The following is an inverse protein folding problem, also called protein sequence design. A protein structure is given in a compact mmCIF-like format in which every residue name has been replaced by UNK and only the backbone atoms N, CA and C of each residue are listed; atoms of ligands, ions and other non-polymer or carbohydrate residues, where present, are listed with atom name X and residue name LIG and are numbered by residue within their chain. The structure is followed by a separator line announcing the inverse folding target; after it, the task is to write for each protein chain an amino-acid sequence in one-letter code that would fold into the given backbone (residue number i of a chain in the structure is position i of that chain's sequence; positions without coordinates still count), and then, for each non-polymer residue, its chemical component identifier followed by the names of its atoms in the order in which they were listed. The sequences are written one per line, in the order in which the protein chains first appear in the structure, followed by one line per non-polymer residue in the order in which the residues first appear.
data_IF_108495763621
#
_entry.id   IF_108495763621
#
_cell.length_a   1.000
_cell.length_b   1.000
_cell.length_c   1.000
_cell.angle_alpha   90.00
_cell.angle_beta   90.00
_cell.angle_gamma   90.00
#
_symmetry.space_group_name_H-M   'P 1'
#
loop_
_entity.id
_entity.type
_entity.pdbx_description
1 polymer ?
#
# COMPACT_ATOMS: atom_id res chain seq x y z
N UNK A 1 -4.99 33.27 18.19
CA UNK A 1 -4.99 32.61 19.50
C UNK A 1 -5.97 31.55 18.81
N UNK A 2 -6.32 31.07 17.89
CA UNK A 2 -6.99 30.26 16.96
C UNK A 2 -7.10 28.34 17.12
N UNK A 3 -5.69 28.27 17.11
CA UNK A 3 -5.49 26.70 17.25
C UNK A 3 -5.95 25.95 18.11
N UNK A 4 -5.80 26.71 19.20
CA UNK A 4 -6.36 25.81 20.87
C UNK A 4 -7.49 25.70 20.94
N UNK A 5 -8.68 26.26 20.30
CA UNK A 5 -10.19 26.64 20.53
C UNK A 5 -10.35 25.28 19.33
N UNK A 6 -9.39 25.38 18.16
CA UNK A 6 -10.21 24.29 17.44
C UNK A 6 -9.50 22.94 17.77
N UNK A 7 -8.84 22.53 18.62
CA UNK A 7 -8.22 21.38 19.08
C UNK A 7 -9.43 20.73 19.99
N UNK A 8 -9.89 21.77 20.88
CA UNK A 8 -10.71 21.49 21.83
C UNK A 8 -11.99 21.21 21.20
N UNK A 9 -12.66 21.90 20.40
CA UNK A 9 -13.95 21.45 19.48
C UNK A 9 -13.91 19.90 19.29
N UNK A 10 -12.77 19.53 18.32
CA UNK A 10 -12.47 17.97 18.35
C UNK A 10 -12.33 17.14 19.44
N UNK A 11 -11.79 17.40 20.17
CA UNK A 11 -12.06 16.24 21.63
C UNK A 11 -13.70 16.30 21.75
N UNK A 12 -14.38 17.52 22.00
CA UNK A 12 -15.49 17.15 22.13
C UNK A 12 -17.05 16.33 21.19
N UNK A 13 -16.13 16.25 20.07
CA UNK A 13 -17.01 15.89 19.08
C UNK A 13 -16.44 13.81 19.29
N UNK A 14 -15.31 13.70 19.85
CA UNK A 14 -15.33 12.33 19.66
C UNK A 14 -15.35 12.09 21.22
N UNK A 15 -15.92 12.86 22.27
CA UNK A 15 -16.69 12.27 23.26
C UNK A 15 -17.96 12.12 23.22
N UNK A 16 -18.52 12.54 22.28
CA UNK A 16 -20.02 12.82 22.19
C UNK A 16 -20.15 11.60 21.15
N UNK A 17 -19.39 10.79 20.01
CA UNK A 17 -19.58 9.76 19.29
C UNK A 17 -18.99 8.86 19.89
N UNK A 18 -18.14 8.44 21.51
CA UNK A 18 -18.61 7.30 21.94
C UNK A 18 -19.29 7.28 22.93
N UNK A 19 -20.19 8.15 23.43
CA UNK A 19 -21.47 7.61 24.15
C UNK A 19 -22.61 6.98 23.17
N UNK A 20 -22.62 6.71 22.01
CA UNK A 20 -24.08 6.06 21.37
C UNK A 20 -23.60 4.94 21.34
N UNK A 21 -22.10 4.05 21.84
CA UNK A 21 -22.09 2.46 21.69
C UNK A 21 -22.60 1.94 23.06
N UNK A 22 -24.25 1.99 22.97
CA UNK A 22 -24.83 0.98 23.47
C UNK A 22 -24.93 -0.70 22.91
N UNK A 23 -24.28 -1.34 24.16
CA UNK A 23 -23.78 -2.81 23.42
C UNK A 23 -25.52 -3.43 23.95
N UNK A 24 -25.74 -4.22 23.08
CA UNK A 24 -27.15 -4.88 24.01
C UNK A 24 -26.61 -5.74 24.95
N UNK A 25 -26.93 -6.04 26.27
CA UNK A 25 -26.77 -6.62 27.45
C UNK A 25 -27.84 -7.90 27.22
N UNK A 26 -27.41 -9.29 26.28
CA UNK A 26 -28.71 -10.52 26.55
C UNK A 26 -28.57 -10.60 27.73
N UNK A 27 -29.55 -10.95 28.34
CA UNK A 27 -29.87 -11.84 29.93
C UNK A 27 -30.50 -13.14 29.60
N UNK A 28 -29.94 -13.70 30.01
CA UNK A 28 -29.96 -15.60 30.20
C UNK A 28 -31.38 -15.37 30.66
N UNK A 29 -32.42 -16.15 30.03
CA UNK A 29 -33.76 -16.75 30.36
C UNK A 29 -33.49 -18.16 30.90
N UNK A 30 -34.29 -18.68 32.04
CA UNK A 30 -34.41 -19.62 32.46
C UNK A 30 -35.02 -20.70 31.37
N UNK A 31 -34.07 -21.77 31.41
CA UNK A 31 -34.97 -23.16 30.50
C UNK A 31 -33.40 -24.06 30.26
N UNK A 32 -33.51 -24.88 30.62
CA UNK A 32 -33.47 -26.57 30.48
C UNK A 32 -32.37 -26.83 28.96
N UNK A 33 -31.66 -27.22 29.82
CA UNK A 33 -31.20 -28.11 28.91
C UNK A 33 -30.64 -28.70 27.84
N UNK A 34 -29.93 -27.87 26.68
CA UNK A 34 -29.44 -27.89 25.82
C UNK A 34 -28.34 -28.30 25.53
N UNK A 35 -27.61 -29.14 24.89
CA UNK A 35 -25.93 -29.69 25.19
C UNK A 35 -24.96 -28.10 24.72
N UNK A 36 -24.07 -28.12 25.11
CA UNK A 36 -23.05 -27.04 24.66
C UNK A 36 -22.65 -27.07 23.24
N UNK A 37 -22.84 -28.34 22.56
CA UNK A 37 -22.68 -29.26 21.02
C UNK A 37 -23.54 -28.61 20.52
N UNK A 38 -25.08 -28.44 20.59
CA UNK A 38 -25.66 -28.02 19.90
C UNK A 38 -25.84 -26.17 19.37
N UNK A 39 -25.66 -25.54 20.84
CA UNK A 39 -25.48 -24.72 20.76
C UNK A 39 -23.98 -24.18 19.98
N UNK A 40 -22.94 -24.44 19.97
CA UNK A 40 -22.22 -24.45 19.10
C UNK A 40 -22.13 -24.77 17.91
N UNK A 41 -22.74 -25.99 17.54
CA UNK A 41 -23.22 -26.51 15.84
C UNK A 41 -24.42 -25.48 15.34
N UNK A 42 -24.95 -24.77 16.01
CA UNK A 42 -26.12 -23.72 15.52
C UNK A 42 -24.83 -22.31 15.14
N UNK A 43 -23.98 -22.01 16.04
CA UNK A 43 -22.86 -20.94 15.93
C UNK A 43 -21.95 -20.91 14.68
N UNK A 44 -21.55 -22.29 14.46
CA UNK A 44 -20.84 -22.93 13.34
C UNK A 44 -21.17 -22.75 12.23
N UNK A 45 -22.72 -22.95 11.87
CA UNK A 45 -23.23 -22.91 11.13
C UNK A 45 -23.83 -21.37 10.64
N UNK A 46 -24.09 -20.42 11.75
CA UNK A 46 -24.15 -19.21 11.19
C UNK A 46 -23.12 -18.84 10.58
N UNK A 47 -21.67 -19.14 10.70
CA UNK A 47 -20.75 -18.68 10.25
C UNK A 47 -19.78 -19.33 9.11
N UNK A 48 -20.54 -21.04 8.94
CA UNK A 48 -20.41 -20.55 7.32
C UNK A 48 -20.17 -20.33 6.05
N UNK A 49 -19.47 -19.34 5.42
CA UNK A 49 -19.55 -18.91 4.58
C UNK A 49 -20.28 -19.57 3.46
N UNK A 50 -21.48 -19.23 3.25
CA UNK A 50 -22.16 -20.25 2.04
C UNK A 50 -21.68 -19.01 0.61
N UNK A 51 -20.79 -20.26 0.00
CA UNK A 51 -20.32 -19.67 -1.34
C UNK A 51 -21.35 -19.29 -2.24
N UNK A 52 -22.07 -18.21 -2.34
CA UNK A 52 -22.53 -17.46 -3.10
C UNK A 52 -21.24 -16.75 -4.21
N UNK A 53 -21.41 -17.11 -5.27
CA UNK A 53 -21.16 -16.70 -5.92
C UNK A 53 -21.75 -15.24 -6.30
N UNK A 54 -21.66 -14.33 -5.72
CA UNK A 54 -21.81 -12.74 -5.85
C UNK A 54 -20.49 -11.82 -5.68
N UNK A 55 -20.38 -11.44 -7.15
CA UNK A 55 -19.58 -10.57 -7.46
C UNK A 55 -19.49 -9.07 -6.06
N UNK A 56 -18.74 -9.01 -5.40
CA UNK A 56 -18.62 -7.89 -4.45
C UNK A 56 -18.36 -7.09 -5.57
N UNK A 57 -18.71 -6.09 -5.78
CA UNK A 57 -18.29 -4.67 -6.13
C UNK A 57 -18.76 -3.65 -4.90
N UNK A 58 -17.08 -3.48 -4.55
CA UNK A 58 -16.11 -2.92 -4.07
C UNK A 58 -16.39 -1.62 -5.30
N UNK A 59 -17.02 -0.90 -5.35
CA UNK A 59 -16.94 0.03 -6.45
C UNK A 59 -15.26 1.78 -6.15
N UNK A 60 -15.34 1.85 -7.14
CA UNK A 60 -15.27 2.00 -8.51
C UNK A 60 -13.85 2.92 -9.47
N UNK A 61 -13.84 3.22 -10.60
CA UNK A 61 -12.78 2.96 -11.13
C UNK A 61 -11.75 2.11 -10.79
N UNK A 62 -11.44 1.04 -11.65
CA UNK A 62 -10.01 0.31 -11.48
C UNK A 62 -8.97 1.27 -11.57
N UNK A 63 -8.16 0.73 -10.81
CA UNK A 63 -6.88 1.02 -11.01
C UNK A 63 -6.07 0.95 -12.38
N UNK A 64 -5.83 1.97 -12.97
CA UNK A 64 -5.38 2.32 -14.75
C UNK A 64 -4.06 3.02 -14.67
N UNK A 65 -3.38 2.86 -15.76
CA UNK A 65 -2.31 3.42 -16.44
C UNK A 65 -2.42 4.18 -17.56
N UNK A 66 -2.63 5.39 -18.53
CA UNK A 66 -2.53 5.64 -19.37
C UNK A 66 -1.43 4.93 -20.55
N UNK A 67 -1.82 5.66 -22.09
CA UNK A 67 -0.75 5.40 -23.00
C UNK A 67 0.76 5.46 -22.85
N UNK A 68 0.73 6.56 -22.09
CA UNK A 68 2.48 6.52 -21.46
C UNK A 68 2.54 6.04 -19.99
N UNK A 69 1.76 5.43 -19.48
CA UNK A 69 2.07 4.26 -18.07
C UNK A 69 2.11 5.32 -17.00
N UNK A 70 1.11 6.46 -16.92
CA UNK A 70 1.00 7.14 -16.02
C UNK A 70 -0.94 6.30 -15.31
N UNK A 71 -0.40 6.69 -14.07
CA UNK A 71 -1.73 5.95 -13.32
C UNK A 71 -2.73 7.46 -13.28
N UNK A 72 -4.05 6.51 -13.70
CA UNK A 72 -5.13 7.92 -14.13
C UNK A 72 -5.14 8.40 -13.17
N UNK A 73 -5.74 7.92 -12.03
CA UNK A 73 -6.43 8.39 -10.77
C UNK A 73 -5.27 9.13 -9.87
N UNK A 74 -3.91 8.98 -10.85
CA UNK A 74 -2.67 10.04 -10.19
C UNK A 74 -2.50 11.25 -11.12
N UNK A 75 -2.96 11.06 -11.98
CA UNK A 75 -2.58 12.15 -13.05
C UNK A 75 -2.83 13.59 -12.90
N UNK A 76 -3.80 13.96 -12.41
CA UNK A 76 -4.41 15.58 -11.70
C UNK A 76 -3.52 15.98 -11.07
N UNK A 77 -2.53 15.29 -9.90
CA UNK A 77 -1.79 15.66 -9.00
C UNK A 77 -0.54 16.19 -9.58
N UNK A 78 0.00 15.27 -10.23
CA UNK A 78 1.40 15.48 -11.55
C UNK A 78 2.35 14.52 -10.83
N UNK A 79 3.63 14.17 -11.66
CA UNK A 79 4.54 13.19 -10.86
C UNK A 79 5.05 14.09 -10.39
N UNK A 80 5.26 13.37 -8.46
CA UNK A 80 5.91 13.78 -7.49
C UNK A 80 5.66 15.19 -6.82
N UNK A 81 3.88 14.84 -6.82
CA UNK A 81 2.95 15.66 -5.90
C UNK A 81 1.64 15.58 -5.83
N UNK A 82 1.49 14.10 -5.56
CA UNK A 82 0.54 13.35 -4.97
C UNK A 82 0.64 13.38 -3.71
N UNK A 83 -0.76 13.70 -3.54
CA UNK A 83 -0.61 13.88 -2.10
C UNK A 83 -0.89 12.47 -1.09
N UNK A 84 -0.20 12.32 0.61
CA UNK A 84 -0.26 11.20 1.21
C UNK A 84 -1.13 10.28 1.49
N UNK A 85 -2.15 11.05 0.88
CA UNK A 85 -3.49 10.52 1.42
C UNK A 85 -3.77 9.49 0.08
N UNK A 86 -3.36 10.15 -1.28
CA UNK A 86 -3.51 9.52 -2.29
C UNK A 86 -2.58 8.18 -2.58
N UNK A 87 -1.68 7.85 -1.89
CA UNK A 87 -0.69 6.91 -1.38
C UNK A 87 -0.93 5.55 -0.70
N UNK A 88 -1.26 4.22 -0.60
CA UNK A 88 -1.44 3.84 0.62
C UNK A 88 -0.09 2.98 1.23
N UNK A 89 -0.14 3.17 2.43
CA UNK A 89 0.90 2.62 2.70
C UNK A 89 1.41 0.79 2.38
N UNK A 90 2.61 0.71 2.68
CA UNK A 90 3.17 -0.68 2.59
C UNK A 90 3.67 -1.61 3.70
N UNK A 91 2.57 -2.11 4.47
CA UNK A 91 2.76 -3.10 5.59
C UNK A 91 3.61 -2.08 6.84
N UNK A 92 4.14 -2.12 7.66
CA UNK A 92 5.20 -1.89 8.33
C UNK A 92 6.11 -1.39 7.66
N UNK A 93 6.79 -0.88 6.55
CA UNK A 93 7.82 -0.49 6.34
C UNK A 93 8.10 1.21 6.16
N UNK A 94 6.80 1.97 6.96
CA UNK A 94 6.86 3.29 6.75
C UNK A 94 6.75 4.02 5.07
N UNK A 95 7.09 3.16 3.91
CA UNK A 95 7.04 3.65 2.81
C UNK A 95 5.45 3.76 2.24
N UNK A 96 5.32 4.01 1.28
CA UNK A 96 3.88 4.59 0.76
C UNK A 96 4.29 4.56 -1.16
N UNK A 97 3.13 4.09 -1.89
CA UNK A 97 3.24 3.29 -3.15
C UNK A 97 1.96 3.64 -3.41
N UNK A 98 1.82 4.20 -5.35
CA UNK A 98 0.65 3.98 -5.74
C UNK A 98 -0.56 2.47 -5.10
N UNK A 99 -1.66 2.63 -5.26
CA UNK A 99 -2.34 1.66 -3.89
C UNK A 99 -2.08 0.04 -4.85
N UNK A 100 -2.18 -0.27 -6.05
CA UNK A 100 -1.94 -1.29 -6.58
C UNK A 100 -0.23 -1.66 -7.01
N UNK A 101 0.64 -0.75 -6.44
CA UNK A 101 1.92 -1.26 -6.58
C UNK A 101 2.17 -1.75 -4.89
N UNK A 102 1.23 -0.82 -3.90
CA UNK A 102 1.52 -0.71 -2.79
C UNK A 102 0.87 -2.42 -2.30
N UNK A 103 0.04 -2.57 -2.97
CA UNK A 103 -0.98 -4.26 -2.65
C UNK A 103 0.05 -5.31 -3.26
N UNK A 104 0.91 -5.06 -4.63
CA UNK A 104 1.63 -5.96 -4.84
C UNK A 104 3.23 -5.76 -4.43
N UNK A 105 3.76 -5.35 -4.04
CA UNK A 105 4.63 -5.20 -2.85
C UNK A 105 4.78 -6.03 -1.88
N UNK A 106 3.97 -5.42 -1.27
CA UNK A 106 3.02 -6.13 0.05
C UNK A 106 3.26 -7.63 -0.29
N UNK A 107 2.50 -8.19 -1.42
CA UNK A 107 2.59 -9.82 -1.78
C UNK A 107 3.74 -9.94 -2.09
N UNK A 108 5.13 -9.28 -2.35
CA UNK A 108 5.93 -9.68 -3.03
C UNK A 108 6.71 -9.82 -1.56
N UNK A 109 7.07 -8.37 -0.79
CA UNK A 109 8.01 -9.03 0.79
C UNK A 109 7.41 -10.13 1.61
N UNK A 110 6.18 -10.30 1.26
CA UNK A 110 5.66 -11.56 2.06
C UNK A 110 5.79 -13.23 1.58
N UNK A 111 6.07 -13.36 0.11
CA UNK A 111 6.67 -14.39 -0.41
C UNK A 111 8.03 -14.27 -0.66
N UNK A 112 8.98 -13.14 0.09
CA UNK A 112 10.12 -13.17 0.31
C UNK A 112 10.71 -13.69 1.35
N UNK A 113 9.78 -13.42 2.38
CA UNK A 113 9.92 -13.58 3.89
C UNK A 113 9.55 -15.30 3.90
N UNK A 114 8.54 -15.46 3.19
CA UNK A 114 8.17 -16.88 3.20
C UNK A 114 9.85 -18.04 3.17
N UNK A 115 10.14 -17.68 1.82
CA UNK A 115 11.11 -18.57 1.32
C UNK A 115 12.71 -18.20 2.32
N UNK A 116 12.45 -16.89 3.36
CA UNK A 116 13.62 -17.15 4.31
C UNK A 116 14.55 -15.58 3.61
N UNK A 117 13.97 -14.71 2.21
CA UNK A 117 14.60 -13.70 2.01
C UNK A 117 14.22 -12.27 2.62
N UNK A 118 15.20 -11.93 3.60
CA UNK A 118 14.70 -10.21 3.51
C UNK A 118 15.31 -9.40 2.62
N UNK A 119 14.12 -8.43 1.89
CA UNK A 119 14.33 -7.36 1.32
C UNK A 119 13.98 -6.11 1.96
N UNK A 120 14.77 -5.04 2.22
CA UNK A 120 14.98 -3.72 2.84
C UNK A 120 14.41 -2.25 1.55
N UNK A 121 13.92 -1.69 2.15
CA UNK A 121 13.37 -0.68 1.12
C UNK A 121 14.46 0.34 1.90
N UNK A 122 14.80 1.13 1.05
CA UNK A 122 15.63 2.61 1.09
C UNK A 122 14.41 3.85 0.44
N UNK A 123 14.50 3.83 -0.78
CA UNK A 123 13.69 4.73 -1.27
C UNK A 123 11.92 4.20 -1.88
N UNK A 124 10.85 5.37 -1.81
CA UNK A 124 9.64 4.76 -2.83
C UNK A 124 8.90 5.82 -3.06
N UNK A 125 8.10 6.54 -2.88
CA UNK A 125 7.48 8.01 -3.17
C UNK A 125 8.18 9.05 -2.98
N UNK A 126 8.71 9.33 -4.17
CA UNK A 126 9.69 10.79 -4.13
C UNK A 126 9.30 11.99 -4.63
N UNK A 127 9.09 12.98 -3.75
CA UNK A 127 8.38 14.20 -4.26
C UNK A 127 9.33 15.03 -5.25
N UNK A 128 8.47 16.25 -6.08
CA UNK A 128 9.35 16.68 -7.07
C UNK A 128 10.49 17.22 -6.25
N UNK A 129 10.64 18.04 -5.00
CA UNK A 129 11.74 18.70 -4.42
C UNK A 129 13.07 17.96 -4.19
N UNK A 130 12.40 16.88 -3.88
CA UNK A 130 13.62 15.54 -3.75
C UNK A 130 13.85 15.23 -4.44
N UNK A 131 13.52 15.09 -5.59
CA UNK A 131 13.82 14.67 -6.92
C UNK A 131 14.97 15.87 -7.52
N UNK A 132 14.05 17.34 -7.77
CA UNK A 132 15.15 18.18 -8.16
C UNK A 132 16.70 18.17 -6.86
N UNK A 133 16.30 17.64 -5.94
CA UNK A 133 17.76 17.42 -4.72
C UNK A 133 18.46 16.88 -5.29
N UNK A 134 17.71 15.27 -5.81
CA UNK A 134 18.63 14.12 -6.18
C UNK A 134 19.51 14.49 -7.68
N UNK A 135 19.16 15.14 -8.49
CA UNK A 135 19.23 15.95 -10.00
C UNK A 135 20.40 16.59 -9.53
N UNK A 136 20.68 18.22 -8.73
CA UNK A 136 21.22 18.68 -8.25
C UNK A 136 22.81 18.02 -7.61
N UNK A 137 22.55 16.49 -6.89
CA UNK A 137 23.54 15.94 -6.13
C UNK A 137 24.17 15.02 -7.02
N UNK A 138 23.44 14.20 -7.63
CA UNK A 138 23.49 13.10 -8.29
C UNK A 138 23.90 13.20 -10.54
N UNK A 139 23.40 14.12 -10.65
CA UNK A 139 23.32 14.45 -12.11
C UNK A 139 22.21 14.03 -12.36
N UNK A 140 21.63 14.16 -13.93
CA UNK A 140 20.99 13.70 -14.72
C UNK A 140 21.21 12.05 -15.24
N UNK A 141 20.45 10.90 -15.17
CA UNK A 141 20.85 10.07 -15.69
C UNK A 141 21.12 10.21 -17.24
N UNK A 142 20.52 10.36 -17.75
CA UNK A 142 20.85 10.91 -19.66
C UNK A 142 22.41 11.40 -19.85
N UNK A 143 22.74 12.17 -18.58
CA UNK A 143 24.38 12.16 -18.48
C UNK A 143 25.34 11.28 -17.80
N UNK A 144 24.82 10.42 -17.59
CA UNK A 144 25.49 9.28 -16.41
C UNK A 144 25.32 9.56 -14.74
N UNK A 145 24.33 10.47 -14.66
CA UNK A 145 24.01 10.45 -12.98
C UNK A 145 23.25 9.59 -12.73
N UNK A 146 22.42 9.97 -11.33
CA UNK A 146 21.27 8.88 -11.22
C UNK A 146 19.64 9.33 -10.67
N UNK A 147 19.58 10.55 -11.22
CA UNK A 147 18.76 11.28 -11.47
C UNK A 147 17.82 11.28 -12.69
N UNK A 148 16.50 10.63 -12.62
CA UNK A 148 15.77 11.17 -13.59
C UNK A 148 14.90 12.27 -13.67
N UNK A 149 14.97 13.29 -15.05
CA UNK A 149 14.58 14.39 -15.43
C UNK A 149 13.16 14.77 -14.23
N UNK A 150 13.23 16.12 -13.54
CA UNK A 150 12.14 16.24 -12.50
C UNK A 150 11.02 16.24 -13.15
N UNK A 151 10.04 15.54 -12.15
CA UNK A 151 8.36 15.58 -13.32
C UNK A 151 8.16 14.44 -14.20
N UNK A 152 9.72 13.50 -14.25
CA UNK A 152 9.47 12.07 -15.33
C UNK A 152 9.69 10.96 -14.37
N UNK A 153 9.91 10.53 -13.29
CA UNK A 153 10.12 9.11 -12.61
C UNK A 153 9.23 8.77 -11.81
N UNK A 154 9.36 7.42 -12.01
CA UNK A 154 8.73 6.34 -11.57
C UNK A 154 8.29 6.35 -9.84
N UNK A 155 9.19 7.06 -8.95
CA UNK A 155 9.14 7.44 -7.84
C UNK A 155 7.77 8.24 -7.37
N UNK A 156 8.41 9.27 -8.60
CA UNK A 156 6.81 10.54 -8.80
C UNK A 156 5.43 9.75 -8.60
N UNK A 157 5.28 8.82 -9.05
CA UNK A 157 4.15 8.40 -9.27
C UNK A 157 3.49 7.36 -8.06
N UNK A 158 4.91 6.94 -7.24
CA UNK A 158 4.59 5.45 -6.13
C UNK A 158 4.98 4.70 -7.24
N UNK A 159 5.45 4.53 -8.20
CA UNK A 159 5.50 3.15 -9.17
C UNK A 159 6.64 2.82 -9.36
N UNK A 160 7.73 2.97 -8.16
CA UNK A 160 8.82 2.31 -7.77
C UNK A 160 9.64 2.58 -6.46
N UNK A 161 10.16 1.38 -6.13
CA UNK A 161 11.26 1.23 -5.36
C UNK A 161 12.35 1.09 -5.59
N UNK A 162 13.40 1.60 -4.37
CA UNK A 162 15.27 1.23 -4.52
C UNK A 162 15.36 0.35 -3.17
N UNK A 163 15.75 -0.82 -3.15
CA UNK A 163 15.61 -1.91 -2.20
C UNK A 163 17.50 -2.04 -2.07
N UNK A 164 17.27 -2.22 -0.64
CA UNK A 164 18.66 -3.00 -0.01
C UNK A 164 18.58 -4.15 -0.07
N UNK A 165 19.29 -5.09 -0.55
CA UNK A 165 19.11 -6.37 -1.39
C UNK A 165 20.91 -6.54 -1.10
N UNK A 166 21.07 -7.77 -0.55
CA UNK A 166 22.13 -8.86 -0.65
C UNK A 166 22.34 -9.63 -1.46
N UNK A 167 23.35 -10.47 -1.69
CA UNK A 167 23.35 -11.43 -3.27
C UNK A 167 22.04 -11.92 -3.45
N UNK A 168 21.08 -12.68 -2.68
CA UNK A 168 20.46 -13.47 -2.21
C UNK A 168 19.12 -13.11 -2.93
N UNK A 169 18.79 -12.05 -1.86
CA UNK A 169 17.78 -10.69 -2.24
C UNK A 169 17.29 -10.64 -3.11
N UNK A 170 19.04 -10.33 -3.98
CA UNK A 170 19.05 -9.59 -5.54
C UNK A 170 18.36 -10.47 -6.65
N UNK A 171 18.87 -11.83 -6.51
CA UNK A 171 18.40 -13.17 -6.99
C UNK A 171 17.33 -13.43 -7.23
N UNK A 172 16.90 -13.51 -5.73
CA UNK A 172 15.41 -13.64 -5.77
C UNK A 172 14.64 -12.96 -6.19
N UNK A 173 14.77 -11.67 -6.59
CA UNK A 173 13.62 -10.50 -7.51
C UNK A 173 14.37 -11.08 -8.88
N UNK A 174 15.68 -10.84 -9.08
CA UNK A 174 15.60 -11.42 -10.53
C UNK A 174 14.40 -12.50 -11.00
N UNK A 175 14.34 -13.54 -10.01
CA UNK A 175 13.77 -14.40 -10.27
C UNK A 175 11.96 -14.49 -10.10
N UNK A 176 11.72 -14.06 -9.38
CA UNK A 176 10.43 -13.97 -8.85
C UNK A 176 9.93 -12.25 -8.65
N UNK A 177 10.69 -11.47 -9.23
CA UNK A 177 9.67 -9.78 -9.02
C UNK A 177 8.53 -9.80 -9.93
N UNK A 178 8.55 -10.23 -11.15
CA UNK A 178 8.02 -9.90 -12.45
C UNK A 178 6.44 -10.85 -12.29
N UNK A 179 6.13 -11.71 -11.42
CA UNK A 179 5.07 -11.87 -11.26
C UNK A 179 3.84 -11.44 -10.43
N UNK A 180 4.86 -10.31 -9.60
CA UNK A 180 4.19 -9.35 -8.64
C UNK A 180 4.25 -7.74 -9.56
N UNK A 181 4.54 -7.89 -10.79
CA UNK A 181 4.44 -6.40 -11.70
C UNK A 181 5.47 -5.76 -11.72
N UNK A 182 6.83 -6.23 -10.49
CA UNK A 182 7.83 -5.64 -10.40
C UNK A 182 8.95 -6.02 -11.35
N UNK A 183 9.88 -5.29 -12.24
CA UNK A 183 11.09 -5.20 -12.95
C UNK A 183 12.31 -4.31 -12.65
N UNK A 184 13.43 -4.93 -12.90
CA UNK A 184 14.65 -4.31 -13.20
C UNK A 184 14.65 -3.38 -14.78
N UNK A 185 14.19 -2.47 -14.61
CA UNK A 185 14.36 -1.49 -16.28
C UNK A 185 15.06 -0.45 -16.01
N UNK A 186 16.42 -0.43 -15.07
CA UNK A 186 17.26 0.77 -14.81
C UNK A 186 18.47 0.20 -14.73
N UNK A 187 19.07 -0.22 -15.94
CA UNK A 187 20.76 -0.96 -16.02
C UNK A 187 21.75 -0.31 -15.40
N UNK A 188 21.92 0.55 -14.74
CA UNK A 188 22.55 1.08 -13.84
C UNK A 188 22.53 1.30 -12.23
N UNK A 189 21.23 0.60 -11.96
CA UNK A 189 20.38 0.65 -10.88
C UNK A 189 19.62 -0.64 -10.60
N UNK A 190 20.69 -1.69 -9.72
CA UNK A 190 19.95 -2.80 -9.45
C UNK A 190 19.45 -3.29 -8.73
N UNK A 191 19.45 -1.82 -7.95
CA UNK A 191 18.77 -2.23 -6.87
C UNK A 191 16.82 -1.31 -7.19
N UNK A 192 17.03 -0.79 -8.21
CA UNK A 192 15.45 0.02 -8.69
C UNK A 192 14.56 -1.00 -9.17
N UNK A 193 13.05 -0.89 -8.60
CA UNK A 193 12.50 -1.68 -9.31
C UNK A 193 11.11 -0.81 -9.26
N UNK A 194 10.57 -0.93 -10.79
CA UNK A 194 10.04 -0.19 -11.44
C UNK A 194 8.23 -1.46 -11.24
N UNK A 195 7.48 -0.94 -10.64
CA UNK A 195 5.72 -1.69 -11.10
C UNK A 195 4.97 -1.15 -12.44
N UNK A 196 4.92 -2.16 -12.78
CA UNK A 196 4.18 -2.34 -14.40
C UNK A 196 3.33 -3.26 -14.12
N UNK A 197 1.62 -2.65 -14.08
CA UNK A 197 0.61 -3.27 -14.03
C UNK A 197 0.03 -3.75 -15.16
N UNK A 198 -0.17 -5.28 -15.30
CA UNK A 198 -0.38 -6.37 -16.17
C UNK A 198 -1.60 -6.36 -16.53
#
# INVERSE_FOLDING_TARGET
MDGILAISQRIAQIEATLSLISVPRVRPGAGSGTAFSEVLASAVADTAPTVAAGASNLGGSGFRVNGDGVPVDLAAHGNGRIPREALEPVGATGHRLWAPAARSFERLLSAAAAEGVAIGVTDSYRSYDVQVDVVRRKGLYSQGGLGAKPGTSQHGWGMAVDLDLDASAQAWMRTNAARFGFVEDTPREPWHWAFQPS
#
